data_IF_377113459800
#
_entry.id   IF_377113459800
#
_cell.length_a   1.000
_cell.length_b   1.000
_cell.length_c   1.000
_cell.angle_alpha   90.00
_cell.angle_beta   90.00
_cell.angle_gamma   90.00
#
_symmetry.space_group_name_H-M   'P 1'
#
loop_
_entity.id
_entity.type
_entity.pdbx_description
1 polymer ?
#
# COMPACT_ATOMS: atom_id res chain seq x y z
N UNK A 1 0.18 4.63 43.13
CA UNK A 1 0.10 5.41 41.73
C UNK A 1 0.86 5.11 40.96
N UNK A 2 1.56 4.12 40.64
CA UNK A 2 2.53 3.40 39.44
C UNK A 2 2.32 4.58 38.17
N UNK A 3 2.96 6.12 37.74
CA UNK A 3 3.04 6.30 36.61
C UNK A 3 3.54 5.43 35.50
N UNK A 4 3.22 4.65 35.16
CA UNK A 4 3.67 3.32 33.93
C UNK A 4 3.88 4.37 32.85
N UNK A 5 5.86 4.60 33.14
CA UNK A 5 6.53 5.05 32.37
C UNK A 5 6.49 4.37 30.29
N UNK A 6 5.68 5.66 30.05
CA UNK A 6 5.39 5.49 28.68
C UNK A 6 6.44 5.61 27.73
N UNK A 7 6.92 3.90 27.34
CA UNK A 7 7.99 3.34 26.57
C UNK A 7 8.05 4.58 25.46
N UNK A 8 8.79 5.46 25.18
CA UNK A 8 9.20 6.27 24.21
C UNK A 8 8.72 5.31 22.77
N UNK A 9 8.13 5.71 21.51
CA UNK A 9 8.23 5.24 20.30
C UNK A 9 9.24 4.92 20.21
N UNK A 10 9.25 3.67 18.93
CA UNK A 10 10.40 3.34 18.52
C UNK A 10 10.63 4.18 17.27
N UNK A 11 11.83 4.33 16.68
CA UNK A 11 12.46 5.36 15.76
C UNK A 11 11.25 4.82 14.27
N UNK A 12 11.11 6.10 13.86
CA UNK A 12 10.22 5.93 12.35
C UNK A 12 10.94 5.02 11.41
N UNK A 13 12.16 4.78 11.16
CA UNK A 13 12.49 3.90 10.24
C UNK A 13 12.55 2.43 10.93
N UNK A 14 12.74 1.94 11.99
CA UNK A 14 11.98 0.91 12.88
C UNK A 14 10.61 0.27 12.88
N UNK A 15 9.68 1.28 12.23
CA UNK A 15 8.34 1.16 12.12
C UNK A 15 8.38 0.57 10.76
N UNK A 16 8.68 1.43 9.98
CA UNK A 16 9.19 0.97 8.68
C UNK A 16 9.57 -0.47 8.08
N UNK A 17 10.86 -0.38 8.48
CA UNK A 17 11.61 -1.90 8.68
C UNK A 17 10.75 -2.96 9.07
N UNK A 18 9.55 -2.88 10.25
CA UNK A 18 8.33 -3.89 10.82
C UNK A 18 7.47 -4.20 9.25
N UNK A 19 7.42 -2.89 8.53
CA UNK A 19 6.31 -3.41 7.47
C UNK A 19 7.00 -4.22 6.41
N UNK A 20 8.11 -4.19 6.36
CA UNK A 20 9.08 -4.94 4.93
C UNK A 20 8.62 -6.11 4.88
N UNK A 21 8.10 -6.81 5.67
CA UNK A 21 7.42 -8.50 5.26
C UNK A 21 6.56 -8.18 4.41
N UNK A 22 5.85 -7.16 4.46
CA UNK A 22 4.35 -7.08 3.36
C UNK A 22 5.13 -6.51 2.02
N UNK A 23 6.10 -5.51 1.82
CA UNK A 23 6.98 -5.27 0.97
C UNK A 23 7.52 -6.49 0.44
N UNK A 24 8.41 -7.06 0.78
CA UNK A 24 8.78 -8.46 0.05
C UNK A 24 7.78 -8.84 -0.61
N UNK A 25 6.57 -10.04 0.22
CA UNK A 25 5.77 -10.38 -0.21
C UNK A 25 5.63 -10.03 -1.80
N UNK A 26 4.15 -8.15 -1.24
CA UNK A 26 3.69 -8.41 -2.37
C UNK A 26 4.39 -7.59 -3.47
N UNK A 27 5.94 -7.49 -3.27
CA UNK A 27 7.12 -7.09 -4.39
C UNK A 27 7.30 -8.37 -5.57
N UNK A 28 7.83 -9.16 -4.44
CA UNK A 28 6.90 -11.16 -5.54
C UNK A 28 6.36 -11.25 -6.51
N UNK A 29 5.28 -11.02 -5.53
CA UNK A 29 3.69 -11.34 -6.49
C UNK A 29 3.68 -10.47 -7.88
N UNK A 30 3.98 -9.06 -7.37
CA UNK A 30 3.46 -7.87 -8.79
C UNK A 30 4.79 -8.23 -9.93
N UNK A 31 6.10 -8.53 -9.31
CA UNK A 31 7.35 -8.03 -10.43
C UNK A 31 7.81 -9.75 -10.41
N UNK A 32 8.04 -10.63 -9.55
CA UNK A 32 8.69 -11.62 -9.37
C UNK A 32 8.33 -12.77 -9.84
N UNK A 33 6.29 -12.77 -9.74
CA UNK A 33 6.28 -13.90 -10.04
C UNK A 33 5.73 -14.37 -11.30
N UNK A 34 5.47 -13.24 -12.39
CA UNK A 34 5.40 -13.08 -13.95
C UNK A 34 6.30 -13.56 -14.30
N UNK A 35 7.77 -13.06 -13.67
CA UNK A 35 9.06 -13.30 -14.33
C UNK A 35 9.20 -15.14 -14.74
N UNK A 36 9.33 -15.10 -13.15
CA UNK A 36 9.40 -16.91 -12.92
C UNK A 36 8.54 -18.06 -13.90
N UNK A 37 7.37 -17.53 -13.33
CA UNK A 37 6.08 -18.21 -14.90
C UNK A 37 6.46 -17.63 -15.99
N UNK A 38 7.23 -17.02 -16.51
CA UNK A 38 7.67 -16.91 -18.09
C UNK A 38 8.70 -17.97 -18.36
N UNK A 39 9.73 -17.49 -17.05
CA UNK A 39 10.82 -18.34 -17.55
C UNK A 39 10.92 -20.04 -17.38
N UNK A 40 9.65 -20.13 -16.82
CA UNK A 40 9.20 -21.88 -17.06
C UNK A 40 8.64 -22.32 -18.10
N UNK A 41 7.89 -20.82 -18.88
CA UNK A 41 7.87 -21.62 -19.82
C UNK A 41 5.97 -21.59 -20.06
N UNK A 42 5.41 -20.45 -18.92
CA UNK A 42 3.82 -20.84 -19.09
C UNK A 42 3.35 -19.50 -19.54
N UNK A 43 2.71 -20.01 -20.23
CA UNK A 43 1.55 -18.97 -21.52
C UNK A 43 1.30 -17.97 -21.13
N UNK A 44 1.46 -16.57 -21.59
CA UNK A 44 1.21 -15.12 -20.83
C UNK A 44 -0.25 -15.20 -20.43
N UNK A 45 -1.07 -15.87 -20.97
CA UNK A 45 -2.69 -15.66 -20.53
C UNK A 45 -2.75 -16.32 -19.12
N UNK A 46 -1.98 -17.67 -19.07
CA UNK A 46 -1.80 -18.01 -17.88
C UNK A 46 -1.22 -17.01 -16.73
N UNK A 47 0.24 -17.00 -16.85
CA UNK A 47 0.63 -15.64 -15.79
C UNK A 47 -0.54 -14.63 -15.45
N UNK A 48 -0.86 -14.43 -16.84
CA UNK A 48 -2.14 -13.42 -16.09
C UNK A 48 -3.11 -13.24 -15.85
N UNK A 49 -3.80 -14.84 -15.42
CA UNK A 49 -4.78 -15.44 -14.88
C UNK A 49 -4.10 -15.73 -13.30
N UNK A 50 -2.76 -16.27 -12.96
CA UNK A 50 -2.09 -16.59 -11.86
C UNK A 50 -2.06 -14.82 -10.97
N UNK A 51 -1.55 -13.91 -11.39
CA UNK A 51 -1.24 -12.91 -11.56
C UNK A 51 -2.21 -11.96 -10.37
N UNK A 52 -3.18 -12.21 -11.55
CA UNK A 52 -4.34 -11.61 -10.97
C UNK A 52 -5.49 -12.20 -10.04
N UNK A 53 -5.45 -13.70 -9.91
CA UNK A 53 -5.99 -14.42 -8.71
C UNK A 53 -4.58 -14.05 -7.68
N UNK A 54 -3.74 -14.20 -7.81
CA UNK A 54 -2.73 -14.06 -6.58
C UNK A 54 -2.66 -12.13 -5.91
N UNK A 55 -3.04 -11.40 -6.86
CA UNK A 55 -3.37 -10.30 -6.04
C UNK A 55 -4.98 -9.93 -5.65
N UNK A 56 -5.54 -10.50 -6.20
CA UNK A 56 -7.14 -10.48 -5.69
C UNK A 56 -7.73 -10.06 -4.23
N UNK A 57 -6.71 -10.61 -3.00
CA UNK A 57 -6.55 -10.39 -2.04
C UNK A 57 -6.45 -8.78 -1.84
N UNK A 58 -5.92 -7.91 -2.03
CA UNK A 58 -5.75 -6.54 -1.97
C UNK A 58 -7.08 -6.00 -2.19
N UNK A 59 -8.07 -6.06 -2.94
CA UNK A 59 -9.59 -5.81 -2.86
C UNK A 59 -10.46 -6.33 -2.01
N UNK A 60 -10.31 -7.84 -1.35
CA UNK A 60 -11.58 -8.11 -0.81
C UNK A 60 -11.18 -8.85 0.61
N UNK A 61 -9.56 -8.37 1.11
CA UNK A 61 -9.27 -8.93 2.29
C UNK A 61 -10.06 -8.22 3.61
N UNK A 62 -10.50 -7.04 3.31
CA UNK A 62 -10.63 -6.01 4.02
C UNK A 62 -12.18 -6.77 4.98
N UNK A 63 -12.67 -7.75 4.31
CA UNK A 63 -14.03 -8.43 4.53
C UNK A 63 -13.47 -9.23 5.51
N UNK A 64 -12.39 -9.48 5.80
CA UNK A 64 -11.79 -10.70 7.32
C UNK A 64 -10.75 -10.01 7.56
N UNK A 65 -10.70 -8.44 7.65
CA UNK A 65 -9.81 -7.99 9.00
C UNK A 65 -10.50 -7.63 10.32
N UNK A 66 -11.84 -7.77 10.55
CA UNK A 66 -12.22 -7.60 11.70
C UNK A 66 -11.86 -8.72 12.88
N UNK A 67 -11.01 -9.82 12.08
CA UNK A 67 -10.65 -11.26 12.85
C UNK A 67 -9.38 -10.56 13.65
N UNK A 68 -8.57 -9.33 12.78
CA UNK A 68 -7.20 -9.05 13.66
C UNK A 68 -7.99 -7.89 15.01
N UNK A 69 -8.77 -7.93 14.63
CA UNK A 69 -9.46 -6.19 15.84
C UNK A 69 -9.85 -7.65 17.02
N UNK A 70 -10.11 -8.79 16.66
CA UNK A 70 -10.87 -9.61 17.89
C UNK A 70 -9.58 -10.69 18.48
N UNK A 71 -9.83 -10.68 20.02
CA UNK A 71 -9.47 -12.46 20.49
C UNK A 71 -7.88 -12.49 20.59
N UNK A 72 -7.12 -12.48 19.97
CA UNK A 72 -5.08 -12.55 20.26
C UNK A 72 -5.16 -10.98 20.09
N UNK A 73 -4.00 -10.56 20.67
CA UNK A 73 -3.08 -9.33 20.02
C UNK A 73 -3.01 -8.84 18.66
N UNK A 74 -2.94 -7.76 18.12
CA UNK A 74 -2.38 -7.54 16.71
C UNK A 74 -1.38 -8.09 16.51
N UNK A 75 -0.38 -7.83 17.52
CA UNK A 75 0.90 -8.30 17.68
C UNK A 75 1.05 -9.81 17.16
N UNK A 76 0.21 -10.67 18.25
CA UNK A 76 0.04 -12.37 17.74
C UNK A 76 -0.30 -12.69 16.31
N UNK A 77 -1.07 -11.44 15.71
CA UNK A 77 -1.51 -12.05 14.40
C UNK A 77 -0.66 -11.32 13.41
N UNK A 78 0.11 -10.41 13.70
CA UNK A 78 1.26 -9.92 12.97
C UNK A 78 2.10 -11.24 12.64
N UNK A 79 2.51 -11.88 13.80
CA UNK A 79 3.81 -12.88 13.76
C UNK A 79 2.92 -13.96 13.16
N UNK A 80 1.58 -14.40 13.56
CA UNK A 80 0.99 -15.82 12.54
C UNK A 80 0.74 -15.43 11.21
N UNK A 81 0.44 -14.53 10.57
CA UNK A 81 0.32 -14.20 9.79
C UNK A 81 1.41 -13.86 8.69
N UNK A 82 2.38 -13.77 9.07
CA UNK A 82 3.97 -13.24 8.59
C UNK A 82 4.16 -15.00 8.42
N UNK A 83 4.25 -15.67 9.61
CA UNK A 83 4.56 -17.06 9.18
C UNK A 83 3.95 -17.79 8.48
N UNK A 84 2.23 -17.66 7.99
CA UNK A 84 1.76 -18.16 7.35
C UNK A 84 2.38 -17.96 6.01
N UNK A 85 2.17 -16.98 5.93
CA UNK A 85 2.16 -15.97 4.48
C UNK A 85 4.11 -16.41 3.76
N UNK A 86 4.89 -16.96 5.25
CA UNK A 86 6.03 -17.22 4.50
C UNK A 86 6.12 -18.48 4.19
N UNK A 87 5.42 -19.47 4.90
CA UNK A 87 5.49 -20.78 5.11
C UNK A 87 4.74 -21.35 3.68
N UNK A 88 3.64 -20.05 2.86
CA UNK A 88 2.80 -20.38 2.09
C UNK A 88 3.32 -20.21 0.71
N UNK A 89 4.32 -19.19 0.77
CA UNK A 89 4.90 -18.92 0.06
C UNK A 89 6.28 -20.06 -0.92
N UNK A 90 7.13 -19.90 0.45
CA UNK A 90 8.17 -21.02 0.40
C UNK A 90 7.55 -22.23 -0.17
N UNK A 91 6.61 -22.74 0.32
CA UNK A 91 5.98 -23.87 -0.43
C UNK A 91 5.25 -23.85 -1.50
N UNK A 92 5.09 -23.26 -2.53
CA UNK A 92 4.42 -22.77 -3.19
C UNK A 92 5.91 -22.65 -4.72
N UNK A 93 7.30 -22.34 -4.30
CA UNK A 93 8.21 -22.58 -4.57
C UNK A 93 8.84 -23.60 -4.64
N UNK A 94 8.49 -24.34 -3.55
CA UNK A 94 9.44 -25.58 -3.28
C UNK A 94 8.79 -26.50 -4.04
N UNK A 95 7.33 -26.49 -3.78
CA UNK A 95 6.19 -27.48 -4.96
C UNK A 95 6.13 -27.03 -6.39
N UNK A 96 6.85 -26.02 -6.66
CA UNK A 96 6.55 -25.31 -8.17
C UNK A 96 6.97 -26.48 -9.25
N UNK A 97 5.48 -26.28 -10.20
CA UNK A 97 5.96 -27.91 -11.09
C UNK A 97 4.31 -26.74 -12.53
N UNK A 98 5.02 -26.58 -13.70
CA UNK A 98 4.09 -26.16 -14.66
C UNK A 98 2.76 -27.36 -14.63
N UNK A 99 2.99 -28.23 -14.58
CA UNK A 99 1.82 -28.97 -14.45
C UNK A 99 0.62 -28.99 -13.41
N UNK A 100 1.29 -28.53 -12.11
CA UNK A 100 0.57 -27.90 -10.61
C UNK A 100 0.34 -26.68 -10.47
N UNK A 101 -0.09 -25.69 -11.64
CA UNK A 101 -0.15 -24.46 -11.42
C UNK A 101 -1.00 -24.01 -10.95
N UNK A 102 -2.39 -24.52 -10.52
CA UNK A 102 -3.50 -24.41 -9.81
C UNK A 102 -3.10 -24.65 -8.39
N UNK A 103 -2.25 -25.83 -7.93
CA UNK A 103 -1.62 -25.93 -6.46
C UNK A 103 -0.60 -24.40 -6.12
N UNK A 104 0.34 -24.07 -6.50
CA UNK A 104 0.71 -22.83 -7.04
C UNK A 104 0.26 -21.98 -6.52
N UNK A 105 -1.00 -21.11 -7.76
CA UNK A 105 -1.49 -20.02 -7.29
C UNK A 105 -2.44 -20.41 -6.20
N UNK A 106 -2.45 -21.32 -5.74
CA UNK A 106 -3.79 -21.63 -4.20
C UNK A 106 -2.86 -21.05 -2.98
N UNK A 107 -1.55 -21.71 -3.34
CA UNK A 107 -0.77 -21.19 -1.98
C UNK A 107 -0.01 -19.77 -2.36
N UNK A 108 0.28 -19.25 -3.27
CA UNK A 108 0.83 -17.87 -3.89
C UNK A 108 -0.51 -16.58 -3.42
N UNK A 109 -1.84 -17.37 -3.46
CA UNK A 109 -2.88 -16.41 -2.91
C UNK A 109 -3.17 -17.02 -1.61
N UNK A 110 -2.48 -17.57 -0.74
CA UNK A 110 -2.92 -17.84 0.31
C UNK A 110 -1.86 -16.93 1.21
N UNK A 111 -0.54 -17.15 0.36
CA UNK A 111 0.84 -16.01 0.87
C UNK A 111 0.02 -14.05 0.75
N UNK A 112 -0.33 -14.08 0.28
CA UNK A 112 -0.93 -12.69 -0.30
C UNK A 112 -2.17 -11.96 0.53
N UNK A 113 -2.52 -12.93 0.91
CA UNK A 113 -4.24 -13.13 1.61
C UNK A 113 -3.65 -12.75 3.07
N UNK A 114 -2.77 -13.59 3.60
CA UNK A 114 -2.56 -13.84 5.04
C UNK A 114 -1.10 -12.64 5.35
N UNK A 115 -0.35 -11.70 3.96
CA UNK A 115 0.37 -11.14 4.28
C UNK A 115 -0.69 -9.50 4.39
N UNK A 116 -1.60 -9.55 3.42
CA UNK A 116 -2.58 -8.46 3.86
C UNK A 116 -3.43 -8.27 5.26
N UNK A 117 -3.28 -9.48 5.70
CA UNK A 117 -4.23 -9.45 7.34
C UNK A 117 -2.81 -9.58 8.24
N UNK A 118 -1.68 -9.64 7.95
CA UNK A 118 -0.26 -9.04 8.70
C UNK A 118 -0.06 -7.49 8.43
N UNK A 119 -0.28 -7.04 7.28
CA UNK A 119 -0.05 -5.51 7.19
C UNK A 119 -1.04 -4.50 7.73
N UNK A 120 -2.29 -5.34 7.79
CA UNK A 120 -3.24 -4.99 8.38
C UNK A 120 -3.63 -4.68 10.50
N UNK A 121 -3.07 -5.95 10.56
CA UNK A 121 -2.26 -6.10 12.15
C UNK A 121 -1.44 -5.40 12.63
N UNK A 122 -0.16 -5.17 11.93
CA UNK A 122 1.29 -4.20 12.02
C UNK A 122 0.01 -2.85 12.26
N UNK A 123 -0.45 -2.31 10.96
CA UNK A 123 -0.52 -0.83 10.63
C UNK A 123 -1.78 -0.41 12.54
N UNK A 124 -2.96 -1.35 12.38
CA UNK A 124 -3.37 -1.44 13.44
C UNK A 124 -2.81 -1.50 14.39
N UNK A 125 -1.46 -1.94 15.12
CA UNK A 125 -1.08 -2.03 16.14
C UNK A 125 0.21 -0.76 16.08
N UNK A 126 0.56 -0.09 15.24
CA UNK A 126 1.01 1.35 14.83
C UNK A 126 0.30 2.21 14.86
N UNK A 127 -0.59 2.37 14.80
CA UNK A 127 -2.18 3.66 15.52
C UNK A 127 -2.21 3.60 16.80
N UNK A 128 -1.93 2.73 17.40
CA UNK A 128 -2.32 2.16 18.91
C UNK A 128 -0.82 3.25 19.71
N UNK A 129 0.25 3.56 19.22
CA UNK A 129 1.37 3.97 19.83
C UNK A 129 2.16 5.16 19.08
N UNK A 130 1.56 5.26 18.11
CA UNK A 130 2.07 6.50 17.03
C UNK A 130 1.40 7.96 17.75
N UNK A 131 2.41 8.84 18.53
CA UNK A 131 2.05 10.29 18.63
C UNK A 131 1.53 10.77 16.53
N UNK A 132 0.41 12.15 16.90
CA UNK A 132 -0.32 12.74 15.93
C UNK A 132 1.73 13.19 15.20
N UNK A 133 2.44 13.40 15.81
CA UNK A 133 3.36 14.38 15.37
C UNK A 133 4.66 14.01 14.60
N UNK A 134 4.62 12.59 14.87
CA UNK A 134 5.20 11.45 14.22
C UNK A 134 4.48 10.62 12.90
N UNK A 135 3.45 10.86 12.45
CA UNK A 135 2.22 9.86 11.50
C UNK A 135 3.07 10.28 10.50
N UNK A 136 3.49 11.63 10.03
CA UNK A 136 3.82 11.79 9.11
C UNK A 136 5.13 10.51 8.15
N UNK A 137 5.71 11.21 9.54
CA UNK A 137 7.36 10.38 9.32
C UNK A 137 7.21 8.56 9.09
N UNK A 138 6.29 8.30 10.12
CA UNK A 138 5.81 6.76 10.09
C UNK A 138 5.47 6.44 9.19
N UNK A 139 4.51 6.97 8.40
CA UNK A 139 4.08 6.89 7.11
C UNK A 139 5.18 6.66 6.02
N UNK A 140 5.57 7.45 5.79
CA UNK A 140 6.84 7.95 5.18
C UNK A 140 7.98 6.76 4.79
N UNK A 141 8.07 6.15 5.75
CA UNK A 141 8.99 5.07 6.52
C UNK A 141 8.31 3.98 5.64
N UNK A 142 7.00 3.69 6.17
CA UNK A 142 6.76 2.29 6.25
C UNK A 142 6.07 1.98 4.51
N UNK A 143 5.96 3.19 3.65
CA UNK A 143 5.70 3.26 2.18
C UNK A 143 7.24 2.78 1.78
N UNK A 144 8.04 3.99 2.23
CA UNK A 144 9.64 3.77 1.68
C UNK A 144 9.82 2.25 1.85
N UNK A 145 10.02 1.36 2.74
CA UNK A 145 10.05 0.09 2.82
C UNK A 145 9.25 -0.86 2.09
N UNK A 146 8.34 -0.76 2.00
CA UNK A 146 7.07 -1.21 1.06
C UNK A 146 7.39 -1.12 -0.41
N UNK A 147 7.92 -0.02 -0.94
CA UNK A 147 7.72 0.28 -1.99
C UNK A 147 9.33 -0.35 -2.33
N UNK A 148 10.40 0.18 -1.70
CA UNK A 148 11.77 -0.25 -2.10
C UNK A 148 12.37 -1.11 -1.87
N UNK A 149 11.72 -2.16 -0.35
CA UNK A 149 11.72 -2.99 -0.05
C UNK A 149 11.53 -3.88 -0.69
N UNK A 150 10.14 -3.88 -1.37
CA UNK A 150 9.59 -4.52 -2.72
C UNK A 150 10.03 -4.94 -3.86
N UNK A 151 10.36 -3.45 -4.72
CA UNK A 151 11.19 -3.69 -5.94
C UNK A 151 12.72 -4.63 -5.46
N UNK A 152 13.40 -4.21 -4.18
CA UNK A 152 15.14 -4.69 -3.74
C UNK A 152 14.82 -6.59 -4.05
N UNK A 153 13.69 -6.45 -3.23
CA UNK A 153 13.20 -8.02 -3.08
C UNK A 153 13.03 -8.96 -4.44
N UNK A 154 12.14 -7.98 -4.72
CA UNK A 154 11.81 -8.57 -6.28
C UNK A 154 13.00 -8.47 -7.16
N UNK A 155 13.97 -7.59 -7.50
CA UNK A 155 15.20 -7.84 -8.38
C UNK A 155 16.15 -8.85 -7.64
N UNK A 156 16.25 -8.89 -6.03
CA UNK A 156 17.20 -10.24 -6.17
C UNK A 156 16.55 -11.22 -6.30
N UNK A 157 15.45 -11.84 -6.00
CA UNK A 157 14.80 -13.00 -7.01
C UNK A 157 14.82 -13.13 -8.12
N UNK A 158 14.27 -11.84 -9.13
CA UNK A 158 14.92 -12.71 -10.20
C UNK A 158 16.08 -12.70 -10.97
N UNK A 159 17.30 -11.93 -10.29
CA UNK A 159 18.49 -11.87 -10.31
C UNK A 159 19.35 -13.59 -10.08
N UNK A 160 18.31 -13.57 -8.93
CA UNK A 160 19.17 -14.90 -8.04
C UNK A 160 18.02 -16.48 -8.98
N UNK A 161 17.39 -15.83 -9.53
CA UNK A 161 16.53 -17.17 -10.42
C UNK A 161 17.58 -17.24 -11.30
N UNK A 162 18.49 -16.54 -12.33
CA UNK A 162 19.59 -17.17 -13.07
C UNK A 162 20.23 -17.94 -12.81
N UNK A 163 20.55 -17.98 -11.77
CA UNK A 163 21.76 -19.08 -10.49
C UNK A 163 21.02 -20.40 -9.51
N UNK A 164 19.94 -19.99 -9.17
CA UNK A 164 19.51 -20.93 -8.06
C UNK A 164 17.86 -21.44 -8.87
N UNK A 165 17.68 -22.80 -8.20
CA UNK A 165 16.61 -23.75 -8.27
C UNK A 165 15.53 -23.13 -7.70
N UNK A 166 14.51 -22.99 -8.06
CA UNK A 166 12.97 -22.88 -7.95
C UNK A 166 12.82 -23.04 -6.05
N UNK A 167 13.27 -24.25 -5.78
CA UNK A 167 13.22 -24.45 -4.33
C UNK A 167 14.05 -23.95 -3.36
N UNK A 168 15.69 -23.45 -3.66
CA UNK A 168 16.35 -22.70 -3.46
C UNK A 168 15.87 -21.17 -3.01
N UNK A 169 15.21 -20.49 -4.37
CA UNK A 169 14.73 -19.19 -4.43
C UNK A 169 13.25 -19.34 -2.88
N UNK A 170 12.59 -20.38 -3.27
CA UNK A 170 11.55 -20.42 -1.80
C UNK A 170 11.88 -20.22 -0.33
N UNK A 171 13.12 -20.97 -0.34
CA UNK A 171 13.61 -20.74 0.86
C UNK A 171 13.96 -19.31 1.16
N UNK A 172 14.80 -18.94 0.15
CA UNK A 172 15.47 -17.51 0.60
C UNK A 172 14.29 -16.70 0.89
N UNK A 173 13.13 -16.41 0.40
CA UNK A 173 12.15 -15.49 0.34
C UNK A 173 11.65 -15.72 1.45
N UNK A 174 11.33 -16.88 2.03
CA UNK A 174 10.60 -17.49 3.15
C UNK A 174 11.25 -17.23 4.64
N UNK A 175 12.69 -17.52 4.33
CA UNK A 175 13.44 -16.73 5.03
C UNK A 175 13.56 -15.21 5.61
N UNK A 176 13.88 -14.35 4.70
CA UNK A 176 14.24 -13.15 4.45
C UNK A 176 12.85 -12.59 5.07
N UNK A 177 11.67 -13.09 4.41
CA UNK A 177 10.03 -12.51 5.03
C UNK A 177 10.62 -13.11 6.38
N UNK A 178 10.19 -14.25 7.41
CA UNK A 178 10.63 -14.35 9.00
C UNK A 178 11.36 -13.68 9.26
N UNK A 179 12.37 -13.35 8.78
CA UNK A 179 13.61 -12.57 8.82
C UNK A 179 13.40 -10.67 9.49
N UNK A 180 12.29 -10.60 8.22
CA UNK A 180 11.63 -9.22 8.66
C UNK A 180 11.04 -8.94 10.01
N UNK A 181 10.32 -9.47 10.65
CA UNK A 181 9.26 -10.09 11.45
C UNK A 181 9.86 -9.55 12.91
N UNK A 182 11.39 -10.29 12.82
CA UNK A 182 12.14 -9.79 14.14
C UNK A 182 12.28 -7.86 14.41
N UNK A 183 11.83 -7.19 13.40
CA UNK A 183 11.76 -5.67 13.71
C UNK A 183 10.44 -5.71 14.45
N UNK A 184 9.54 -6.48 14.46
CA UNK A 184 8.57 -6.01 15.39
C UNK A 184 8.67 -6.24 16.35
N UNK A 185 9.71 -7.31 16.98
CA UNK A 185 10.11 -7.50 18.33
C UNK A 185 10.23 -6.18 19.54
N UNK A 186 10.84 -5.10 18.92
CA UNK A 186 10.89 -3.66 19.10
C UNK A 186 9.97 -2.87 19.58
N UNK A 187 8.90 -3.23 18.90
CA UNK A 187 7.38 -2.49 18.92
C UNK A 187 7.10 -2.36 20.55
N UNK A 188 6.48 -1.53 21.03
CA UNK A 188 5.54 -1.70 22.47
C UNK A 188 4.35 -3.02 22.52
N UNK A 189 4.71 -3.40 23.35
CA UNK A 189 2.91 -4.16 24.14
C UNK A 189 2.34 -3.25 23.47
N UNK A 190 1.25 -3.74 22.54
CA UNK A 190 -0.16 -3.43 22.20
C UNK A 190 -0.90 -3.26 23.46
N UNK A 191 -1.44 -2.07 23.72
CA UNK A 191 -2.60 -1.47 24.77
C UNK A 191 -3.56 -0.92 23.85
N UNK A 192 -4.33 -1.71 23.21
CA UNK A 192 -5.37 -1.79 22.44
C UNK A 192 -6.18 -2.57 22.90
N UNK A 193 -7.87 -1.80 23.30
CA UNK A 193 -8.71 -3.02 23.59
C UNK A 193 -9.07 -4.05 22.94
N UNK A 194 -8.64 -5.21 22.69
CA UNK A 194 -9.39 -5.93 22.22
C UNK A 194 -11.13 -6.04 21.95
N UNK A 195 -11.09 -6.50 20.88
CA UNK A 195 -13.37 -6.34 20.84
C UNK A 195 -13.16 -8.28 21.51
N UNK A 196 -14.08 -8.48 23.09
CA UNK A 196 -14.42 -10.18 22.41
C UNK A 196 -15.26 -10.42 21.75
N UNK A 197 -14.47 -12.17 21.58
CA UNK A 197 -15.27 -12.86 20.71
C UNK A 197 -16.97 -12.90 20.54
N UNK A 198 -17.10 -12.20 21.75
CA UNK A 198 -19.01 -12.61 21.75
C UNK A 198 -19.65 -11.07 21.06
N UNK A 199 -18.92 -10.04 20.88
CA UNK A 199 -18.89 -8.73 20.28
C UNK A 199 -18.56 -8.78 18.49
N UNK A 200 -19.08 -9.94 18.26
CA UNK A 200 -18.78 -10.69 17.17
C UNK A 200 -20.51 -11.31 16.29
N UNK A 201 -20.84 -11.52 17.84
CA UNK A 201 -22.38 -12.55 17.10
C UNK A 201 -22.88 -12.12 16.11
N UNK A 202 -22.62 -11.09 15.43
CA UNK A 202 -23.37 -10.57 13.89
C UNK A 202 -22.57 -10.86 12.80
N UNK A 203 -21.17 -11.50 12.84
CA UNK A 203 -20.45 -12.12 11.93
C UNK A 203 -19.30 -10.96 11.30
N UNK A 204 -18.59 -11.34 10.54
CA UNK A 204 -17.59 -10.14 10.24
C UNK A 204 -18.21 -9.23 9.31
N UNK A 205 -19.04 -9.15 8.58
CA UNK A 205 -19.76 -8.70 7.23
C UNK A 205 -19.74 -7.28 8.21
N UNK A 206 -21.00 -7.87 8.78
CA UNK A 206 -22.10 -6.85 9.55
C UNK A 206 -20.76 -5.88 10.63
N UNK A 207 -19.95 -6.39 11.11
CA UNK A 207 -19.06 -5.61 11.95
C UNK A 207 -18.38 -4.17 10.76
N UNK A 208 -17.92 -4.94 9.64
CA UNK A 208 -17.57 -3.86 8.68
C UNK A 208 -18.62 -2.89 8.16
N UNK A 209 -19.84 -3.44 7.99
CA UNK A 209 -20.41 -2.42 7.52
C UNK A 209 -20.84 -1.63 9.14
N UNK A 210 -21.15 -2.26 9.90
CA UNK A 210 -21.10 -1.11 11.31
C UNK A 210 -20.35 0.06 11.31
N UNK A 211 -19.01 -0.58 11.11
CA UNK A 211 -17.99 0.07 11.31
C UNK A 211 -17.63 1.47 9.46
N UNK A 212 -18.26 0.82 8.72
CA UNK A 212 -17.95 1.62 7.35
C UNK A 212 -19.38 2.85 7.54
N UNK A 213 -20.31 2.93 8.79
CA UNK A 213 -21.42 3.97 8.48
C UNK A 213 -20.76 4.66 9.80
N UNK A 214 -19.51 4.51 10.27
CA UNK A 214 -19.22 5.82 10.98
C UNK A 214 -18.82 6.93 10.12
N UNK A 215 -19.52 8.42 10.25
CA UNK A 215 -19.18 9.25 9.51
C UNK A 215 -17.85 9.47 8.96
N UNK A 216 -16.79 9.33 10.15
CA UNK A 216 -15.23 9.86 9.92
C UNK A 216 -14.99 8.49 8.77
N UNK A 217 -15.26 7.26 9.09
CA UNK A 217 -14.58 6.04 7.74
C UNK A 217 -15.43 6.52 7.00
N UNK A 218 -16.90 6.84 6.78
CA UNK A 218 -17.70 6.91 5.49
C UNK A 218 -17.03 8.27 4.47
N UNK A 219 -16.07 9.25 4.69
CA UNK A 219 -15.83 10.56 4.50
C UNK A 219 -14.12 10.10 3.98
N UNK A 220 -13.54 9.15 5.07
CA UNK A 220 -12.12 9.04 4.95
C UNK A 220 -12.08 7.80 3.27
N UNK A 221 -13.07 7.11 3.51
CA UNK A 221 -13.00 6.27 2.10
C UNK A 221 -13.43 6.47 1.04
N UNK A 222 -14.63 8.16 1.00
CA UNK A 222 -14.91 8.89 -0.22
C UNK A 222 -13.74 9.36 -0.59
N UNK A 223 -13.24 9.77 0.24
CA UNK A 223 -11.55 10.91 -0.11
C UNK A 223 -11.01 9.87 -1.00
N UNK A 224 -10.57 8.94 -0.76
CA UNK A 224 -9.20 7.90 -0.87
C UNK A 224 -10.19 6.88 -2.14
N UNK A 225 -11.52 6.90 -2.25
CA UNK A 225 -12.02 6.52 -3.55
C UNK A 225 -12.03 7.01 -4.46
N UNK A 226 -11.84 8.71 -4.25
CA UNK A 226 -11.94 9.90 -5.46
C UNK A 226 -10.51 9.49 -6.45
N UNK A 227 -10.22 9.68 -7.76
CA UNK A 227 -9.49 9.83 -8.05
C UNK A 227 -8.07 10.68 -7.75
N UNK A 228 -8.16 11.46 -7.05
CA UNK A 228 -7.33 12.79 -6.05
C UNK A 228 -5.94 12.36 -6.32
N UNK A 229 -5.54 11.52 -5.75
CA UNK A 229 -3.99 11.07 -5.47
C UNK A 229 -4.23 9.30 -5.40
N UNK A 230 -4.64 8.80 -6.56
CA UNK A 230 -4.91 7.48 -6.56
C UNK A 230 -3.15 6.75 -7.20
N UNK A 231 -2.74 8.25 -8.51
CA UNK A 231 -1.50 7.67 -8.82
C UNK A 231 -1.37 6.60 -9.97
N UNK A 232 -2.87 6.16 -10.42
CA UNK A 232 -2.60 4.84 -11.34
C UNK A 232 -2.16 4.92 -12.57
N UNK A 233 -1.38 5.92 -13.56
CA UNK A 233 -0.32 5.95 -14.41
C UNK A 233 0.35 5.21 -14.03
N UNK A 234 1.31 4.95 -13.20
CA UNK A 234 2.26 4.07 -12.53
C UNK A 234 2.00 2.50 -13.25
N UNK A 235 1.04 1.98 -13.40
CA UNK A 235 0.89 0.60 -13.49
C UNK A 235 0.79 0.57 -15.24
N UNK A 236 1.23 1.58 -15.89
CA UNK A 236 0.90 1.40 -17.31
C UNK A 236 2.32 2.19 -17.66
N UNK A 237 3.25 2.76 -17.36
CA UNK A 237 4.60 3.01 -17.82
C UNK A 237 5.69 2.70 -18.29
N UNK A 238 5.21 0.98 -17.76
CA UNK A 238 6.05 -0.18 -18.25
C UNK A 238 5.86 -0.72 -19.66
N UNK A 239 4.61 -0.34 -20.04
CA UNK A 239 3.82 -0.24 -21.56
C UNK A 239 4.38 0.77 -22.52
N UNK A 240 4.62 1.79 -21.93
CA UNK A 240 4.86 3.06 -22.86
C UNK A 240 5.85 3.17 -23.60
N UNK A 241 6.84 2.75 -23.13
CA UNK A 241 8.73 2.68 -23.37
C UNK A 241 8.52 3.16 -25.03
N UNK A 242 7.63 1.98 -25.76
CA UNK A 242 7.81 2.45 -27.39
C UNK A 242 7.08 3.77 -28.07
N UNK A 243 6.32 4.32 -27.03
CA UNK A 243 5.57 5.87 -27.50
C UNK A 243 6.56 6.64 -27.08
N UNK A 244 7.10 6.75 -26.61
CA UNK A 244 8.62 7.64 -25.94
C UNK A 244 9.94 7.35 -26.65
N UNK A 245 9.96 6.08 -27.58
CA UNK A 245 11.16 6.04 -28.23
C UNK A 245 12.19 5.41 -27.15
N UNK A 246 12.11 4.60 -26.54
CA UNK A 246 12.71 3.89 -25.24
C UNK A 246 12.89 2.71 -25.15
N UNK A 247 14.30 2.03 -25.28
CA UNK A 247 14.76 1.04 -25.47
C UNK A 247 14.09 0.01 -24.30
N UNK A 248 14.46 -0.99 -24.44
CA UNK A 248 13.44 -1.95 -23.33
C UNK A 248 14.42 -2.32 -21.96
N UNK A 249 15.01 -1.82 -22.05
CA UNK A 249 15.85 -2.35 -21.11
C UNK A 249 16.02 -0.75 -20.53
N UNK A 250 16.00 0.45 -20.89
CA UNK A 250 16.18 1.38 -20.30
C UNK A 250 14.32 1.36 -19.53
N UNK A 251 13.37 0.95 -20.15
CA UNK A 251 12.13 0.86 -19.84
C UNK A 251 12.59 -0.05 -18.38
N UNK A 252 13.21 -0.93 -18.43
CA UNK A 252 12.97 -1.90 -16.99
C UNK A 252 13.55 -1.07 -15.83
N UNK A 253 14.85 -0.09 -16.63
CA UNK A 253 15.65 0.62 -15.52
C UNK A 253 14.68 1.67 -14.65
N UNK A 254 14.34 2.59 -15.18
CA UNK A 254 13.41 3.38 -15.34
C UNK A 254 12.18 2.60 -14.43
N UNK A 255 11.38 2.01 -14.53
CA UNK A 255 10.02 2.13 -14.30
C UNK A 255 10.26 0.57 -13.26
N UNK A 256 11.52 0.12 -13.05
CA UNK A 256 11.87 -0.72 -11.90
C UNK A 256 12.44 0.05 -10.34
N UNK A 257 13.86 0.01 -11.07
CA UNK A 257 15.08 0.60 -9.86
C UNK A 257 14.82 1.89 -9.77
N UNK A 258 14.91 2.77 -11.02
CA UNK A 258 14.53 4.24 -10.71
C UNK A 258 13.26 4.68 -10.15
N UNK A 259 12.14 4.07 -10.60
CA UNK A 259 11.23 4.27 -9.78
C UNK A 259 10.90 3.93 -8.31
N UNK A 260 11.13 2.69 -8.02
CA UNK A 260 11.59 2.17 -6.84
C UNK A 260 12.22 3.24 -5.58
N UNK A 261 13.70 3.89 -6.36
CA UNK A 261 14.76 4.61 -5.47
C UNK A 261 13.72 6.06 -5.43
N UNK A 262 13.13 6.85 -6.44
CA UNK A 262 12.31 7.93 -6.26
C UNK A 262 10.99 7.94 -5.73
N UNK A 263 10.14 6.28 -5.58
CA UNK A 263 9.23 6.46 -5.09
C UNK A 263 9.54 6.42 -2.97
N UNK A 264 10.52 6.00 -2.82
CA UNK A 264 10.76 5.83 -1.89
C UNK A 264 11.51 6.84 -1.07
N UNK A 265 12.35 8.08 -2.23
CA UNK A 265 12.74 8.72 -1.65
C UNK A 265 11.42 10.10 -1.29
N UNK A 266 10.49 10.06 -2.48
CA UNK A 266 9.35 11.02 -2.32
C UNK A 266 8.39 10.39 -0.48
N UNK A 267 8.42 9.01 -0.51
CA UNK A 267 8.01 8.55 0.89
C UNK A 267 8.11 9.02 2.26
N UNK A 268 9.82 9.04 2.10
CA UNK A 268 10.25 9.84 3.51
C UNK A 268 10.15 11.20 3.38
N UNK A 269 10.46 12.06 2.15
CA UNK A 269 10.24 13.34 2.15
C UNK A 269 8.90 13.70 2.64
N UNK A 270 7.80 13.19 1.93
CA UNK A 270 6.20 13.75 2.06
C UNK A 270 6.11 13.29 3.63
N UNK A 271 6.80 12.05 3.95
CA UNK A 271 6.60 11.74 5.68
C UNK A 271 6.72 13.01 6.32
N UNK A 272 7.99 13.92 5.92
CA UNK A 272 8.67 14.97 6.62
C UNK A 272 7.99 16.05 6.54
N UNK A 273 7.41 16.09 5.61
CA UNK A 273 6.23 17.26 5.06
C UNK A 273 4.68 17.03 5.63
N UNK A 274 4.18 15.72 5.82
CA UNK A 274 2.98 15.36 6.35
C UNK A 274 2.82 15.74 7.97
N UNK A 275 3.96 15.86 8.96
CA UNK A 275 4.27 15.84 9.99
C UNK A 275 4.43 18.00 10.51
N UNK A 276 4.66 18.61 9.31
CA UNK A 276 4.37 20.24 9.09
C UNK A 276 3.40 20.48 8.43
N UNK A 277 2.43 19.95 7.81
CA UNK A 277 1.36 20.58 6.88
C UNK A 277 0.23 20.20 7.18
N UNK A 278 -0.55 20.22 6.71
CA UNK A 278 -2.03 19.46 6.84
C UNK A 278 -2.04 18.33 6.06
N UNK A 279 -2.42 17.09 6.56
CA UNK A 279 -2.26 15.83 5.52
C UNK A 279 -3.08 16.13 4.70
N UNK A 280 -4.36 16.43 4.62
CA UNK A 280 -5.34 16.23 3.66
C UNK A 280 -5.19 17.34 2.38
N UNK A 281 -4.71 18.71 2.96
CA UNK A 281 -3.79 19.51 2.08
C UNK A 281 -2.61 18.69 1.37
N UNK A 282 -1.52 17.78 1.78
CA UNK A 282 -0.52 17.25 1.26
C UNK A 282 -0.86 16.19 0.63
N UNK A 283 -1.92 15.36 0.64
CA UNK A 283 -2.53 14.18 -0.25
C UNK A 283 -2.83 15.02 -1.07
N UNK A 284 -4.14 15.74 -1.10
CA UNK A 284 -4.60 16.31 -2.79
C UNK A 284 -3.90 17.21 -2.99
N UNK A 285 -2.84 17.68 -2.72
CA UNK A 285 -1.72 18.71 -2.92
C UNK A 285 -0.88 17.68 -3.95
N UNK A 286 -0.27 16.47 -3.45
CA UNK A 286 0.22 15.75 -4.04
C UNK A 286 -0.17 15.02 -5.32
N UNK A 287 -1.70 14.62 -5.46
CA UNK A 287 -2.51 14.40 -6.59
C UNK A 287 -2.51 15.57 -7.34
N UNK A 288 -2.34 16.92 -7.20
CA UNK A 288 -2.68 18.15 -8.39
C UNK A 288 -0.79 17.35 -8.77
N UNK A 289 -0.33 17.57 -8.02
CA UNK A 289 1.48 17.56 -8.47
C UNK A 289 1.47 16.42 -9.72
N UNK A 290 1.20 15.45 -9.22
CA UNK A 290 0.99 13.58 -9.94
C UNK A 290 0.34 14.29 -11.20
N UNK A 291 -0.63 14.45 -11.10
CA UNK A 291 -1.58 15.39 -12.35
C UNK A 291 -0.78 16.66 -13.36
N UNK A 292 -0.05 17.00 -12.51
CA UNK A 292 0.56 18.03 -13.07
C UNK A 292 1.90 17.32 -14.31
N UNK A 293 2.62 16.33 -13.62
CA UNK A 293 3.15 15.51 -14.04
C UNK A 293 3.10 15.05 -15.48
N UNK A 294 1.72 14.07 -14.98
CA UNK A 294 1.13 13.47 -16.39
C UNK A 294 0.80 14.34 -17.64
N UNK A 295 0.46 15.48 -17.29
CA UNK A 295 0.18 16.50 -18.16
C UNK A 295 1.38 16.83 -19.07
N UNK A 296 2.71 17.48 -17.89
CA UNK A 296 3.35 17.55 -18.50
C UNK A 296 4.01 16.85 -19.18
N UNK A 297 3.93 15.35 -19.48
CA UNK A 297 4.62 14.35 -20.14
C UNK A 297 3.77 14.40 -21.59
N UNK A 298 2.34 14.79 -21.93
CA UNK A 298 1.30 14.68 -22.57
C UNK A 298 1.96 16.19 -23.48
N UNK A 299 2.03 17.01 -22.86
CA UNK A 299 2.88 18.13 -23.73
C UNK A 299 3.86 18.24 -23.85
N UNK A 300 4.79 17.74 -23.78
CA UNK A 300 5.93 17.54 -23.74
C UNK A 300 6.56 16.27 -25.08
N UNK A 301 7.54 16.64 -26.01
CA UNK A 301 8.19 15.36 -26.92
C UNK A 301 8.25 14.40 -26.35
N UNK A 302 7.73 13.35 -27.36
CA UNK A 302 7.82 11.88 -27.02
C UNK A 302 9.35 11.07 -26.93
N UNK A 303 10.40 11.84 -26.33
CA UNK A 303 11.13 11.07 -26.16
C UNK A 303 12.08 10.61 -24.95
N UNK A 304 12.88 9.24 -24.97
CA UNK A 304 13.63 9.04 -24.05
C UNK A 304 13.79 9.46 -22.75
N UNK A 305 14.17 10.84 -22.53
CA UNK A 305 14.26 12.16 -21.86
C UNK A 305 13.32 12.32 -20.99
N UNK A 306 12.16 12.61 -21.61
CA UNK A 306 10.97 12.89 -21.42
C UNK A 306 10.42 11.67 -20.34
N UNK A 307 10.38 10.59 -21.25
CA UNK A 307 9.80 8.89 -20.44
C UNK A 307 10.71 9.13 -19.06
N UNK A 308 12.31 9.16 -18.90
CA UNK A 308 12.81 8.99 -18.02
C UNK A 308 12.19 10.02 -16.38
N UNK A 309 12.30 11.70 -16.97
CA UNK A 309 12.20 12.30 -16.28
C UNK A 309 10.57 12.45 -15.68
N UNK A 310 9.87 12.13 -16.65
CA UNK A 310 8.23 11.95 -16.11
C UNK A 310 7.89 11.06 -15.42
N UNK A 311 8.60 10.12 -15.55
CA UNK A 311 8.04 8.44 -14.73
C UNK A 311 9.16 8.60 -13.62
N UNK A 312 10.10 9.24 -13.09
CA UNK A 312 11.13 9.54 -12.47
C UNK A 312 10.24 10.57 -11.23
N UNK A 313 9.71 12.10 -11.85
CA UNK A 313 9.06 12.67 -11.03
C UNK A 313 7.58 12.21 -10.82
N UNK A 314 6.99 11.68 -11.69
CA UNK A 314 5.60 11.07 -11.09
C UNK A 314 6.22 10.08 -9.98
N UNK A 315 6.85 8.86 -9.97
CA UNK A 315 7.31 7.97 -8.84
C UNK A 315 7.50 8.67 -7.52
N UNK A 316 8.40 9.93 -7.69
CA UNK A 316 8.68 10.96 -6.64
C UNK A 316 7.48 11.31 -5.81
N UNK A 317 6.43 11.98 -6.55
CA UNK A 317 5.10 12.68 -5.98
C UNK A 317 4.25 11.48 -5.81
N UNK A 318 4.40 10.36 -5.92
CA UNK A 318 3.66 9.03 -5.66
C UNK A 318 3.80 8.85 -4.42
N UNK A 319 5.64 8.71 -4.11
CA UNK A 319 5.94 8.22 -2.97
C UNK A 319 5.04 9.37 -1.75
N UNK A 320 5.12 10.87 -2.10
CA UNK A 320 4.68 12.12 -1.46
C UNK A 320 3.13 11.22 -1.03
N UNK A 321 2.42 11.10 -2.18
CA UNK A 321 0.80 10.67 -1.98
C UNK A 321 0.67 9.24 -1.46
N UNK A 322 1.63 8.52 -1.14
CA UNK A 322 1.61 7.20 -0.18
C UNK A 322 1.74 7.75 0.82
N UNK A 323 2.93 8.69 1.74
CA UNK A 323 3.20 9.16 2.62
C UNK A 323 2.03 9.53 3.25
N UNK A 324 1.76 10.67 2.75
CA UNK A 324 0.48 11.13 3.11
C UNK A 324 -0.92 10.38 3.34
N UNK A 325 -1.12 9.56 2.33
CA UNK A 325 -2.13 8.94 2.58
C UNK A 325 -2.33 8.03 3.67
N UNK A 326 -0.80 7.14 4.22
CA UNK A 326 -1.01 6.40 5.31
C UNK A 326 -0.91 7.23 6.38
N UNK A 327 -0.38 8.56 6.56
CA UNK A 327 -0.25 9.93 7.71
C UNK A 327 -1.88 9.91 8.52
N UNK A 328 -2.51 10.28 6.64
CA UNK A 328 -4.57 10.90 6.87
C UNK A 328 -5.18 9.95 7.61
N UNK A 329 -4.31 8.11 7.20
CA UNK A 329 -5.51 7.15 7.39
C UNK A 329 -5.16 7.13 8.86
N UNK A 330 -4.12 6.96 9.15
CA UNK A 330 -3.39 6.92 10.99
C UNK A 330 -4.48 8.08 11.89
N UNK A 331 -4.05 8.92 11.29
CA UNK A 331 -4.99 10.31 11.69
C UNK A 331 -6.57 9.84 11.95
N UNK A 332 -7.22 9.54 11.01
CA UNK A 332 -8.54 9.27 10.72
C UNK A 332 -8.87 7.84 12.21
N UNK A 333 -7.73 7.12 12.16
CA UNK A 333 -8.43 6.10 12.86
C UNK A 333 -8.22 6.34 14.39
N UNK A 334 -6.94 7.30 14.88
CA UNK A 334 -6.58 7.55 16.21
C UNK A 334 -6.14 6.58 17.11
N UNK A 335 -5.82 7.00 17.77
CA UNK A 335 -5.30 6.07 19.32
C UNK A 335 -6.35 5.44 19.89
N UNK A 336 -5.95 4.43 20.50
CA UNK A 336 -6.81 3.32 21.47
C UNK A 336 -7.90 2.82 20.59
N UNK A 337 -8.23 2.66 19.39
CA UNK A 337 -9.48 2.50 18.30
C UNK A 337 -9.54 0.97 18.53
N UNK A 338 -10.60 0.35 18.54
CA UNK A 338 -10.65 -1.14 18.62
C UNK A 338 -10.59 -2.19 17.30
N UNK A 339 -11.28 -1.02 16.24
CA UNK A 339 -11.46 -1.71 14.76
C UNK A 339 -10.58 -0.58 13.83
N UNK A 340 -9.54 -0.35 14.54
CA UNK A 340 -8.34 0.24 13.68
C UNK A 340 -8.04 -0.59 12.78
N UNK A 341 -7.63 -1.63 12.59
CA UNK A 341 -7.22 -2.31 11.61
C UNK A 341 -8.45 -3.03 10.34
N UNK A 342 -9.64 -2.94 10.55
CA UNK A 342 -10.71 -3.12 10.19
C UNK A 342 -11.20 -1.26 8.94
N UNK A 343 -10.34 -0.40 9.83
CA UNK A 343 -10.68 1.02 9.45
C UNK A 343 -9.31 1.17 8.06
N UNK A 344 -8.67 1.07 8.63
CA UNK A 344 -7.25 1.14 7.75
C UNK A 344 -7.58 0.36 6.74
N UNK A 345 -7.66 -1.10 6.36
CA UNK A 345 -8.19 -1.77 5.57
C UNK A 345 -9.18 -1.47 4.70
N UNK A 346 -10.23 -1.13 5.11
CA UNK A 346 -10.99 0.24 4.61
C UNK A 346 -10.63 1.03 3.62
N UNK A 347 -10.12 2.01 4.10
CA UNK A 347 -9.23 3.37 3.57
C UNK A 347 -8.44 2.59 2.23
N UNK A 348 -7.41 1.19 2.39
CA UNK A 348 -6.63 0.80 1.52
C UNK A 348 -7.40 -0.15 0.63
N UNK A 349 -8.37 -0.33 1.10
CA UNK A 349 -9.69 -1.10 -0.31
C UNK A 349 -10.31 0.00 -1.10
N UNK A 350 -10.54 1.17 -0.60
CA UNK A 350 -11.14 2.49 -1.48
C UNK A 350 -9.81 2.98 -2.01
N UNK A 351 -8.56 3.32 -1.97
CA UNK A 351 -7.22 3.82 -2.86
C UNK A 351 -6.85 3.06 -3.61
N UNK A 352 -6.85 1.29 -3.30
CA UNK A 352 -6.75 0.63 -4.20
C UNK A 352 -7.98 0.31 -5.56
N UNK A 353 -9.09 0.59 -5.13
CA UNK A 353 -10.38 0.66 -5.96
C UNK A 353 -10.51 1.89 -6.89
N UNK A 354 -9.77 3.42 -5.95
CA UNK A 354 -9.33 4.15 -7.32
C UNK A 354 -8.54 3.65 -8.30
N UNK A 355 -7.40 3.17 -7.66
CA UNK A 355 -5.85 3.05 -8.93
C UNK A 355 -6.83 2.06 -10.09
N UNK A 356 -7.87 1.15 -9.88
CA UNK A 356 -8.05 0.10 -10.32
C UNK A 356 -9.17 0.64 -11.67
N UNK A 357 -9.97 1.94 -11.46
CA UNK A 357 -10.70 2.28 -12.34
C UNK A 357 -10.64 3.40 -12.74
N UNK A 358 -9.21 4.10 -12.23
CA UNK A 358 -8.70 5.01 -13.14
C UNK A 358 -7.79 4.31 -14.14
N UNK A 359 -6.84 2.80 -13.69
CA UNK A 359 -5.91 2.15 -14.83
C UNK A 359 -6.85 2.56 -16.00
N UNK A 360 -8.32 1.49 -15.62
CA UNK A 360 -8.92 1.61 -16.68
C UNK A 360 -9.56 2.58 -17.55
N UNK A 361 -9.43 3.54 -17.27
CA UNK A 361 -10.02 5.24 -17.57
C UNK A 361 -8.56 5.67 -18.56
N UNK A 362 -7.69 5.38 -18.05
CA UNK A 362 -6.39 5.87 -18.73
C UNK A 362 -5.98 5.27 -19.74
N UNK A 363 -6.53 3.25 -19.76
CA UNK A 363 -6.44 2.59 -20.83
C UNK A 363 -7.13 2.92 -22.00
N UNK A 364 -9.04 3.46 -21.17
CA UNK A 364 -9.67 3.76 -22.34
C UNK A 364 -8.87 5.14 -23.36
N UNK A 365 -8.13 6.26 -22.54
CA UNK A 365 -7.92 7.18 -23.45
C UNK A 365 -6.91 6.98 -23.90
N UNK A 366 -5.82 6.08 -23.82
CA UNK A 366 -5.07 5.35 -24.45
C UNK A 366 -5.39 5.02 -26.06
N UNK A 367 -6.33 3.88 -25.85
CA UNK A 367 -7.66 3.80 -26.96
C UNK A 367 -8.07 5.12 -27.75
N UNK A 368 -8.67 5.85 -27.63
CA UNK A 368 -9.34 6.95 -27.57
C UNK A 368 -8.08 7.79 -28.71
N UNK A 369 -7.03 8.26 -27.86
CA UNK A 369 -6.09 9.70 -28.04
C UNK A 369 -4.97 8.82 -28.38
N UNK A 370 -3.71 7.46 -28.18
CA UNK A 370 -2.64 7.23 -27.66
C UNK A 370 -2.50 7.95 -26.46
N UNK A 371 -1.17 7.66 -26.64
CA UNK A 371 -0.40 8.09 -25.00
C UNK A 371 -0.96 9.55 -24.68
N UNK A 372 -0.97 10.64 -25.81
CA UNK A 372 -1.78 11.85 -24.72
C UNK A 372 -3.41 11.94 -24.33
N UNK A 373 -3.79 10.66 -24.89
CA UNK A 373 -5.24 10.74 -24.03
C UNK A 373 -4.86 9.80 -22.89
N UNK A 374 -3.91 8.96 -22.35
CA UNK A 374 -3.90 8.17 -21.05
C UNK A 374 -3.37 9.17 -20.18
N UNK A 375 -2.44 9.91 -20.75
CA UNK A 375 -1.59 11.02 -19.71
C UNK A 375 -2.69 12.34 -19.40
N UNK A 376 -3.56 12.93 -20.15
CA UNK A 376 -4.69 14.03 -19.93
C UNK A 376 -5.97 12.79 -19.01
N UNK A 377 -5.96 12.10 -18.99
CA UNK A 377 -7.17 11.58 -18.28
C UNK A 377 -6.81 11.10 -16.78
N UNK A 378 -5.62 10.27 -16.53
CA UNK A 378 -4.86 10.47 -15.63
C UNK A 378 -4.43 11.89 -14.59
N UNK A 379 -3.82 12.49 -15.58
CA UNK A 379 -3.47 14.19 -15.08
C UNK A 379 -4.83 15.44 -15.08
N UNK A 380 -5.86 15.58 -15.48
CA UNK A 380 -7.26 15.98 -15.61
C UNK A 380 -8.09 15.33 -14.57
N UNK A 381 -8.16 13.93 -14.40
CA UNK A 381 -8.72 13.44 -13.17
C UNK A 381 -8.83 13.74 -11.99
N UNK A 382 -7.47 13.34 -12.13
CA UNK A 382 -6.25 13.57 -10.56
C UNK A 382 -7.02 15.35 -9.95
N UNK A 383 -6.55 16.05 -10.98
CA UNK A 383 -6.37 17.69 -10.30
C UNK A 383 -7.84 18.14 -10.57
N UNK A 384 -9.34 17.36 -11.56
CA UNK A 384 -10.44 17.66 -11.37
C UNK A 384 -11.07 17.25 -10.01
N UNK A 385 -10.43 16.14 -9.58
CA UNK A 385 -10.77 15.82 -7.91
C UNK A 385 -10.24 16.59 -6.90
N UNK A 386 -9.27 16.35 -7.47
CA UNK A 386 -8.32 17.28 -6.01
C UNK A 386 -8.83 18.59 -5.98
N UNK A 387 -9.04 19.69 -6.56
CA UNK A 387 -9.43 21.07 -6.82
C UNK A 387 -10.46 21.22 -5.70
N UNK A 388 -12.11 20.80 -6.07
CA UNK A 388 -13.16 20.53 -5.38
C UNK A 388 -12.86 20.17 -4.24
N UNK A 389 -11.86 18.76 -3.88
CA UNK A 389 -11.84 18.42 -2.23
C UNK A 389 -11.30 19.71 -1.54
N UNK A 390 -9.58 19.52 -1.85
CA UNK A 390 -9.19 20.99 -1.57
C UNK A 390 -10.16 22.21 -1.13
N UNK A 391 -10.76 22.99 -1.64
CA UNK A 391 -11.90 23.79 -1.45
C UNK A 391 -12.69 23.39 -0.61
N UNK A 392 -13.17 21.87 -0.58
CA UNK A 392 -13.99 21.76 0.69
C UNK A 392 -13.55 21.47 1.69
N UNK A 393 -12.66 20.74 1.87
CA UNK A 393 -11.79 21.02 3.14
C UNK A 393 -11.46 21.93 3.53
N UNK A 394 -11.10 23.38 3.04
CA UNK A 394 -10.88 24.47 3.34
C UNK A 394 -11.92 25.07 3.86
N UNK A 395 -13.39 24.72 3.35
CA UNK A 395 -14.60 25.53 4.06
C UNK A 395 -14.66 25.79 5.23
N UNK A 396 -15.34 26.79 6.08
CA UNK A 396 -15.24 26.88 7.37
C UNK A 396 -16.61 25.75 8.13
N UNK A 397 -16.93 25.34 7.55
CA UNK A 397 -18.25 24.47 8.43
C UNK A 397 -17.68 23.38 8.15
N UNK A 398 -16.27 22.85 7.50
CA UNK A 398 -16.47 20.98 7.23
C UNK A 398 -14.83 20.83 8.13
N UNK A 399 -14.70 21.72 8.44
CA UNK A 399 -13.04 21.56 9.87
C UNK A 399 -13.58 20.67 11.27
N UNK A 400 -14.59 20.68 11.70
CA UNK A 400 -15.73 20.54 12.62
C UNK A 400 -15.73 18.49 11.72
N UNK A 401 -15.67 18.17 10.63
CA UNK A 401 -16.05 16.91 10.40
C UNK A 401 -14.56 15.91 9.96
N UNK A 402 -13.59 16.65 9.32
CA UNK A 402 -12.68 15.60 9.18
C UNK A 402 -11.81 15.95 10.72
N UNK A 403 -11.85 17.24 11.05
CA UNK A 403 -10.43 17.40 12.46
C UNK A 403 -11.28 16.88 14.06
N UNK A 404 -12.58 16.68 14.05
CA UNK A 404 -13.21 16.54 15.57
C UNK A 404 -12.61 15.25 16.28
N UNK A 405 -12.28 16.43 17.32
CA UNK A 405 -11.80 15.52 18.69
C UNK A 405 -10.74 14.02 19.25
N UNK A 406 -9.96 14.84 19.01
CA UNK A 406 -9.03 13.80 19.52
C UNK A 406 -8.62 14.10 21.37
N UNK A 407 -9.88 14.89 21.42
CA UNK A 407 -9.73 15.78 23.22
C UNK A 407 -10.66 15.38 23.79
N UNK A 408 -11.88 14.69 23.54
CA UNK A 408 -12.75 15.06 24.50
C UNK A 408 -13.59 13.70 24.79
N UNK A 409 -12.92 12.84 24.00
CA UNK A 409 -13.75 10.84 24.49
C UNK A 409 -12.80 10.38 25.90
N UNK A 410 -12.72 11.22 26.66
CA UNK A 410 -12.46 10.49 27.97
C UNK A 410 -13.99 11.09 29.30
N UNK A 411 -14.66 10.00 29.19
CA UNK A 411 -15.62 10.20 30.22
C UNK A 411 -14.68 10.11 31.49
N UNK A 412 -14.85 11.26 32.42
CA UNK A 412 -14.42 11.52 33.81
C UNK A 412 -15.24 10.30 34.55
N UNK A 413 -14.02 9.39 34.95
CA UNK A 413 -14.53 8.58 36.36
C UNK A 413 -15.32 9.40 37.03
N UNK A 414 -16.81 8.84 37.59
CA UNK A 414 -17.23 8.68 38.56
C UNK A 414 -17.17 7.71 38.86
#
# INVERSE_FOLDING_TARGET
MQVATRSQPPPSWLIGMGTLTFGLVAGFVVTALPFLLSKAGVSVDRIATVSAVAMSPTFWAFLMTPIVDVGFTRRTYAFLFAIASSASLGAALLLFSPARLSLFTALVLLAELTIVLQSSAVNGWVSGFVPDTERGKVGGWINAANLGGGALGAMVVMWSAALLPYRTLGLMIAFAAVASTLFLLRFPKPADPQLGLRQIRGGTFRSVVQTSRQPQVLTGFLLFLAPASCVAAINLFAGLGKEFQTSSEWVVWTTGAGAAATSAIGSILGGYIADRVDRGVLYLGGGILAGGCALWMAASPHTPATFTAGVLAYNCVAGVCYAAFTALCLQLVGIRNPTAATQLALFAAASNGAIVYMTWADGQGFRMFGIRGLLMVDGLAAIGAAIPLLLFLRWPGTKNTLLVETADALPEEV
#
